data_IF_677463301007
#
_entry.id   IF_677463301007
#
_cell.length_a   1.000
_cell.length_b   1.000
_cell.length_c   1.000
_cell.angle_alpha   90.00
_cell.angle_beta   90.00
_cell.angle_gamma   90.00
#
_symmetry.space_group_name_H-M   'P 1'
#
loop_
_entity.id
_entity.type
_entity.pdbx_description
1 polymer ?
#
# COMPACT_ATOMS: atom_id res chain seq x y z
N UNK A 1 20.36 -6.63 -40.74
CA UNK A 1 20.63 -7.17 -39.25
C UNK A 1 21.09 -5.10 -38.67
N UNK A 2 20.45 -4.19 -37.86
CA UNK A 2 20.45 -3.35 -37.29
C UNK A 2 21.42 -3.74 -36.11
N UNK A 3 22.46 -3.76 -35.64
CA UNK A 3 23.17 -3.47 -34.70
C UNK A 3 23.07 -2.36 -33.69
N UNK A 4 22.40 -2.03 -32.82
CA UNK A 4 21.89 -1.16 -32.04
C UNK A 4 22.64 -1.33 -30.70
N UNK A 5 24.00 -1.34 -30.72
CA UNK A 5 24.49 -1.76 -29.65
C UNK A 5 24.49 0.22 -28.71
N UNK A 6 23.65 -0.19 -27.31
CA UNK A 6 23.13 1.00 -25.82
C UNK A 6 24.22 0.88 -24.94
N UNK A 7 25.45 1.45 -24.88
CA UNK A 7 26.07 1.21 -23.79
C UNK A 7 25.96 1.61 -22.84
N UNK A 8 24.79 1.19 -22.11
CA UNK A 8 24.38 1.78 -20.80
C UNK A 8 24.86 0.75 -19.43
N UNK A 9 25.91 0.80 -18.74
CA UNK A 9 26.63 -0.31 -17.87
C UNK A 9 25.88 -1.62 -16.81
N UNK A 10 24.60 -1.53 -17.05
CA UNK A 10 24.15 -2.33 -15.82
C UNK A 10 22.26 -2.94 -16.90
N UNK A 11 21.82 -2.93 -18.12
CA UNK A 11 21.25 -3.83 -18.41
C UNK A 11 21.50 -4.62 -19.83
N UNK A 12 21.02 -5.99 -20.03
CA UNK A 12 20.73 -6.82 -20.62
C UNK A 12 19.72 -6.62 -21.32
N UNK A 13 19.48 -7.23 -23.13
CA UNK A 13 18.15 -6.76 -23.30
C UNK A 13 17.94 -8.12 -24.60
N UNK A 14 16.62 -8.67 -24.78
CA UNK A 14 16.62 -10.34 -25.27
C UNK A 14 15.76 -8.71 -26.85
N UNK A 15 16.54 -9.52 -27.76
CA UNK A 15 14.55 -8.74 -28.87
C UNK A 15 15.09 -10.41 -29.11
N UNK A 16 13.46 -10.42 -29.75
CA UNK A 16 12.75 -11.47 -30.34
C UNK A 16 12.46 -11.33 -31.70
N UNK A 17 12.75 -11.42 -32.67
CA UNK A 17 12.57 -10.94 -34.28
C UNK A 17 11.12 -11.93 -34.42
N UNK A 18 10.24 -12.17 -34.39
CA UNK A 18 9.33 -13.01 -35.15
C UNK A 18 9.78 -12.43 -36.42
N UNK A 19 10.65 -13.13 -37.65
CA UNK A 19 10.63 -13.07 -38.77
C UNK A 19 9.46 -14.54 -39.53
N UNK A 20 8.19 -14.82 -38.76
CA UNK A 20 7.31 -15.81 -39.39
C UNK A 20 6.99 -14.68 -40.89
N UNK A 21 7.69 -15.24 -41.82
CA UNK A 21 6.52 -15.12 -43.28
C UNK A 21 6.93 -14.28 -44.00
N UNK A 22 7.40 -14.00 -45.38
CA UNK A 22 6.74 -13.50 -46.56
C UNK A 22 5.79 -13.14 -46.82
N UNK A 23 5.19 -11.69 -46.58
CA UNK A 23 4.63 -10.80 -47.31
C UNK A 23 4.85 -9.52 -47.21
N UNK A 24 4.66 -9.11 -48.95
CA UNK A 24 4.49 -7.66 -49.35
C UNK A 24 4.75 -6.29 -48.98
N UNK A 25 5.58 -5.66 -49.53
CA UNK A 25 5.78 -4.45 -49.98
C UNK A 25 5.10 -3.15 -49.42
N UNK A 26 4.48 -3.18 -48.01
CA UNK A 26 4.34 -2.04 -47.59
C UNK A 26 4.85 -1.98 -46.23
N UNK A 27 5.62 -0.77 -46.22
CA UNK A 27 6.58 -0.49 -44.92
C UNK A 27 5.60 -0.46 -43.83
N UNK A 28 5.84 -1.71 -43.31
CA UNK A 28 4.88 -1.80 -41.61
C UNK A 28 5.96 -1.19 -40.78
N UNK A 29 6.41 0.33 -39.98
CA UNK A 29 6.74 1.13 -39.20
C UNK A 29 6.34 -0.17 -38.22
N UNK A 30 8.04 -0.56 -37.76
CA UNK A 30 8.48 -1.69 -36.93
C UNK A 30 8.74 -0.27 -35.90
N UNK A 31 7.78 0.00 -34.55
CA UNK A 31 8.38 1.11 -33.66
C UNK A 31 8.54 0.03 -32.66
N UNK A 32 10.31 0.54 -32.07
CA UNK A 32 10.50 -0.36 -30.72
C UNK A 32 10.69 0.78 -29.76
N UNK A 33 9.50 0.94 -28.96
CA UNK A 33 9.49 1.74 -27.71
C UNK A 33 10.32 0.92 -26.71
N UNK A 34 11.41 1.91 -26.51
CA UNK A 34 12.82 1.81 -25.58
C UNK A 34 11.97 2.88 -23.92
N UNK A 35 11.60 2.27 -23.09
CA UNK A 35 11.10 2.66 -21.77
C UNK A 35 12.03 2.35 -21.00
N UNK A 36 12.83 2.95 -20.87
CA UNK A 36 14.33 3.08 -19.60
C UNK A 36 13.73 4.29 -18.74
N UNK A 37 13.16 4.62 -17.71
CA UNK A 37 13.29 5.46 -16.84
C UNK A 37 14.02 4.83 -15.51
N UNK A 38 15.10 5.55 -15.46
CA UNK A 38 16.10 5.28 -14.25
C UNK A 38 15.09 5.91 -12.90
N UNK A 39 14.45 5.29 -12.27
CA UNK A 39 13.73 5.74 -11.27
C UNK A 39 14.74 6.89 -10.19
N UNK A 40 13.82 8.22 -10.61
CA UNK A 40 14.17 9.56 -9.92
C UNK A 40 14.85 9.81 -8.63
N UNK A 41 15.55 8.75 -8.13
CA UNK A 41 16.24 8.94 -6.89
C UNK A 41 17.42 8.68 -6.86
N UNK A 42 18.19 9.75 -6.37
CA UNK A 42 19.25 10.09 -6.49
C UNK A 42 20.33 9.08 -5.90
N UNK A 43 19.88 8.15 -5.26
CA UNK A 43 21.08 7.03 -4.63
C UNK A 43 21.63 7.07 -3.05
N UNK A 44 21.08 8.49 -2.63
CA UNK A 44 21.29 8.70 -1.34
C UNK A 44 20.07 9.57 -0.85
N UNK A 45 20.02 9.93 0.62
CA UNK A 45 19.43 10.78 1.76
C UNK A 45 18.13 10.84 1.45
N UNK A 46 16.71 11.48 1.80
CA UNK A 46 15.74 12.00 1.03
C UNK A 46 15.53 12.06 -0.56
N UNK A 47 13.92 11.64 -0.36
CA UNK A 47 13.64 11.26 -2.30
C UNK A 47 12.77 12.74 -1.99
N UNK A 48 12.79 13.42 -2.73
CA UNK A 48 11.79 14.66 -3.11
C UNK A 48 11.13 14.19 -4.73
N UNK A 49 10.08 13.70 -4.76
CA UNK A 49 9.45 12.84 -6.21
C UNK A 49 8.98 14.48 -6.61
N UNK A 50 9.79 14.53 -7.85
CA UNK A 50 9.06 16.19 -8.45
C UNK A 50 9.08 16.03 -10.30
N UNK A 51 8.70 15.14 -10.34
CA UNK A 51 7.82 14.92 -11.73
C UNK A 51 7.32 13.58 -11.41
N UNK A 52 6.64 13.23 -12.59
CA UNK A 52 5.62 12.09 -12.61
C UNK A 52 7.18 10.68 -12.62
N UNK A 53 7.24 9.86 -12.02
CA UNK A 53 7.68 8.75 -11.63
C UNK A 53 7.23 7.61 -11.77
N UNK A 54 8.06 6.58 -12.72
CA UNK A 54 7.87 5.59 -12.83
C UNK A 54 8.98 4.42 -12.43
N UNK A 55 8.90 3.55 -11.35
CA UNK A 55 10.05 2.47 -11.00
C UNK A 55 9.62 1.26 -11.20
N UNK A 56 10.53 0.35 -12.07
CA UNK A 56 10.18 -0.87 -12.30
C UNK A 56 11.29 -1.75 -11.98
N UNK A 57 10.90 -2.71 -11.36
CA UNK A 57 12.36 -3.83 -11.03
C UNK A 57 13.26 -3.49 -10.73
N UNK A 58 13.26 -2.61 -9.22
CA UNK A 58 14.10 -1.95 -8.21
C UNK A 58 13.92 -2.00 -7.21
N UNK A 59 15.34 -2.51 -6.57
CA UNK A 59 15.21 -2.20 -4.95
C UNK A 59 16.16 -0.66 -5.05
N UNK A 60 15.80 -0.03 -4.30
CA UNK A 60 15.82 1.69 -3.79
C UNK A 60 15.73 1.66 -2.44
N UNK A 61 17.37 1.96 -1.72
CA UNK A 61 17.51 1.90 -0.49
C UNK A 61 17.16 3.72 -0.14
N UNK A 62 16.19 3.93 0.81
CA UNK A 62 15.81 5.58 0.88
C UNK A 62 16.83 6.05 2.13
N UNK A 63 17.77 6.57 1.89
CA UNK A 63 18.17 7.44 3.37
C UNK A 63 17.62 8.32 3.98
N UNK A 64 16.35 8.52 4.20
CA UNK A 64 15.66 9.71 4.67
C UNK A 64 14.00 9.79 5.03
N UNK A 65 13.40 10.70 4.32
CA UNK A 65 11.97 11.33 3.96
C UNK A 65 11.69 10.83 2.68
N UNK A 66 10.59 10.15 1.73
CA UNK A 66 9.82 10.32 0.43
C UNK A 66 8.75 11.35 0.88
N UNK A 67 8.97 12.07 0.15
CA UNK A 67 8.15 13.23 -0.27
C UNK A 67 7.98 13.68 -1.75
N UNK A 68 6.78 14.64 -2.33
CA UNK A 68 6.93 14.91 -3.19
C UNK A 68 6.98 16.28 -3.18
N UNK A 69 7.83 17.09 -4.39
CA UNK A 69 7.75 18.60 -4.05
C UNK A 69 6.67 19.33 -4.76
N UNK A 70 5.67 18.78 -5.28
CA UNK A 70 4.41 19.59 -6.09
C UNK A 70 3.64 18.50 -6.03
N UNK A 71 2.32 19.47 -6.09
CA UNK A 71 1.21 19.07 -6.76
C UNK A 71 0.92 18.02 -7.71
N UNK A 72 -0.09 17.12 -8.08
CA UNK A 72 -0.16 16.64 -9.42
C UNK A 72 0.66 15.68 -9.78
N UNK A 73 1.95 15.21 -8.76
CA UNK A 73 2.92 14.47 -8.75
C UNK A 73 2.40 12.54 -8.33
N UNK A 74 2.59 12.32 -9.59
CA UNK A 74 2.28 10.51 -9.60
C UNK A 74 3.97 9.84 -9.40
N UNK A 75 3.83 8.69 -8.26
CA UNK A 75 4.91 7.77 -8.19
C UNK A 75 4.21 6.60 -8.43
N UNK A 76 4.74 6.26 -9.22
CA UNK A 76 4.16 4.30 -9.44
C UNK A 76 5.49 3.11 -9.31
N UNK A 77 4.97 2.57 -8.19
CA UNK A 77 6.29 1.53 -8.10
C UNK A 77 5.59 0.39 -8.60
N UNK A 78 6.72 -0.46 -9.44
CA UNK A 78 6.05 -1.63 -10.24
C UNK A 78 6.91 -2.63 -9.73
N UNK A 79 6.98 -3.66 -9.09
CA UNK A 79 7.60 -4.51 -8.58
C UNK A 79 9.14 -4.03 -8.17
N UNK A 80 8.44 -3.13 -6.93
CA UNK A 80 9.97 -2.31 -6.78
C UNK A 80 10.07 -2.14 -5.22
N UNK A 81 11.11 -2.90 -4.91
CA UNK A 81 11.20 -2.50 -3.29
C UNK A 81 12.26 -1.28 -3.10
N UNK A 82 11.42 -0.53 -2.12
CA UNK A 82 11.83 1.03 -1.21
C UNK A 82 11.93 0.39 0.28
N UNK A 83 13.22 0.33 0.49
CA UNK A 83 13.73 -0.08 1.65
C UNK A 83 14.91 1.27 2.60
N UNK A 84 13.97 1.51 3.52
CA UNK A 84 14.09 2.68 3.76
C UNK A 84 15.13 2.72 4.98
N UNK A 85 16.49 3.67 5.40
CA UNK A 85 17.02 3.34 6.03
C UNK A 85 17.11 4.05 7.46
N UNK A 86 16.00 3.37 8.35
CA UNK A 86 15.82 3.72 9.45
C UNK A 86 16.69 3.69 10.68
N UNK A 87 16.90 5.00 11.16
CA UNK A 87 18.11 5.07 11.67
C UNK A 87 16.96 5.42 13.69
N UNK A 88 16.09 6.17 13.43
CA UNK A 88 15.22 6.93 14.60
C UNK A 88 13.72 6.27 14.32
N UNK A 89 12.76 6.72 14.60
CA UNK A 89 11.02 6.42 14.52
C UNK A 89 10.75 7.97 13.66
N UNK A 90 10.40 8.18 12.89
CA UNK A 90 9.88 9.52 12.16
C UNK A 90 10.31 9.57 10.48
N UNK A 91 11.18 8.80 9.63
CA UNK A 91 11.71 8.30 8.54
C UNK A 91 10.49 8.29 7.97
N UNK A 92 10.04 8.70 6.69
CA UNK A 92 8.55 9.00 6.20
C UNK A 92 8.41 8.61 4.97
N UNK A 93 7.05 8.12 4.55
CA UNK A 93 6.42 8.23 3.30
C UNK A 93 5.34 9.17 3.57
N UNK A 94 5.46 10.23 2.72
CA UNK A 94 4.11 11.44 2.99
C UNK A 94 3.70 11.76 1.63
N UNK A 95 2.38 11.52 1.48
CA UNK A 95 1.60 11.64 -0.09
C UNK A 95 0.57 12.77 0.55
N UNK A 96 0.77 13.65 -0.33
CA UNK A 96 0.12 15.29 0.39
C UNK A 96 -0.99 15.47 -0.69
N UNK A 97 -2.00 16.30 -0.30
CA UNK A 97 -3.12 16.72 -1.27
C UNK A 97 -2.53 16.61 -2.60
N UNK A 98 -3.32 15.92 -3.33
CA UNK A 98 -3.40 16.09 -5.04
C UNK A 98 -2.13 15.56 -5.29
N UNK A 99 -1.13 14.37 -4.90
CA UNK A 99 -0.35 13.54 -4.81
C UNK A 99 -0.53 12.29 -4.78
N UNK A 100 0.20 11.72 -5.83
CA UNK A 100 -0.26 10.19 -5.96
C UNK A 100 0.95 9.25 -5.86
N UNK A 101 0.59 7.73 -4.72
CA UNK A 101 1.51 6.64 -4.78
C UNK A 101 0.71 5.80 -5.24
N UNK A 102 1.43 4.95 -6.04
CA UNK A 102 0.39 3.38 -6.34
C UNK A 102 1.62 2.31 -6.46
N UNK A 103 1.44 1.34 -5.48
CA UNK A 103 2.12 0.67 -5.84
C UNK A 103 1.35 -0.95 -6.07
N UNK A 104 2.33 -1.45 -7.14
CA UNK A 104 1.48 -2.77 -7.58
C UNK A 104 2.80 -3.93 -7.90
N UNK A 105 2.43 -4.87 -8.44
CA UNK A 105 2.84 -6.11 -8.99
C UNK A 105 3.44 -5.85 -10.43
N UNK A 106 3.90 -6.53 -11.17
CA UNK A 106 4.33 -6.56 -12.54
C UNK A 106 3.47 -6.61 -13.77
N UNK A 107 2.15 -7.92 -13.35
CA UNK A 107 1.34 -8.81 -14.08
C UNK A 107 0.01 -8.24 -13.41
N UNK A 108 -0.27 -7.90 -12.65
CA UNK A 108 -2.08 -7.62 -11.46
C UNK A 108 -2.41 -8.94 -11.04
N UNK A 109 -1.42 -10.58 -11.24
CA UNK A 109 -1.55 -11.47 -10.76
C UNK A 109 -1.60 -11.47 -9.39
N UNK A 110 -2.42 -11.94 -8.54
CA UNK A 110 -2.27 -12.57 -6.99
C UNK A 110 -1.23 -14.04 -7.25
N UNK A 111 -1.19 -14.63 -7.95
CA UNK A 111 -0.27 -15.79 -7.57
C UNK A 111 0.83 -16.02 -7.72
N UNK A 112 1.29 -15.15 -9.12
CA UNK A 112 3.05 -14.69 -9.20
C UNK A 112 3.57 -14.44 -8.03
N UNK A 113 4.93 -14.71 -7.67
CA UNK A 113 5.41 -14.78 -6.77
C UNK A 113 7.11 -13.57 -7.59
N UNK A 114 7.74 -12.96 -6.47
CA UNK A 114 8.88 -12.26 -6.37
C UNK A 114 8.45 -10.93 -7.62
N UNK A 115 7.15 -10.82 -7.52
CA UNK A 115 6.74 -9.54 -8.48
C UNK A 115 6.32 -7.83 -7.56
N UNK A 116 6.17 -8.80 -6.32
CA UNK A 116 5.23 -7.49 -4.98
C UNK A 116 5.99 -6.30 -4.99
N UNK A 117 5.48 -5.31 -5.34
CA UNK A 117 6.29 -4.08 -4.69
C UNK A 117 6.16 -3.70 -3.51
N UNK A 118 7.27 -3.29 -2.76
CA UNK A 118 7.41 -3.20 -1.42
C UNK A 118 8.26 -2.01 -0.66
N UNK A 119 7.40 -1.51 0.50
CA UNK A 119 7.89 -0.94 1.30
C UNK A 119 8.01 -1.19 2.81
N UNK A 120 9.33 -0.98 3.11
CA UNK A 120 9.99 -1.60 4.23
C UNK A 120 10.70 -0.89 5.08
N UNK A 121 10.59 -1.00 6.45
CA UNK A 121 11.47 -0.38 7.46
C UNK A 121 12.69 -1.04 7.14
N UNK A 122 14.26 -0.57 7.59
CA UNK A 122 15.25 -1.66 7.71
C UNK A 122 15.82 -1.66 8.84
N UNK A 123 15.01 -1.15 10.20
CA UNK A 123 14.90 -2.01 11.69
C UNK A 123 13.76 -1.77 11.73
N UNK A 124 13.26 -2.91 12.46
CA UNK A 124 11.87 -2.68 12.94
C UNK A 124 11.62 -2.62 14.08
N UNK A 125 12.63 -2.54 15.24
CA UNK A 125 12.86 -1.55 16.37
C UNK A 125 12.46 0.23 16.21
N UNK A 126 12.47 0.60 14.59
CA UNK A 126 12.71 2.30 14.61
C UNK A 126 11.42 1.87 13.08
N UNK A 127 10.69 2.34 13.67
CA UNK A 127 9.27 2.42 12.47
C UNK A 127 9.33 3.53 11.84
N UNK A 128 8.43 3.49 10.48
CA UNK A 128 8.59 4.35 9.43
C UNK A 128 6.93 5.11 9.85
N UNK A 129 7.08 6.33 9.55
CA UNK A 129 5.44 7.24 8.94
C UNK A 129 5.07 6.93 7.83
N UNK A 130 4.35 5.90 7.82
CA UNK A 130 3.39 6.29 6.64
C UNK A 130 1.91 6.85 6.52
N UNK A 131 2.16 8.00 6.11
CA UNK A 131 0.93 8.78 5.95
C UNK A 131 0.46 9.07 4.75
N UNK A 132 -0.85 8.83 3.84
CA UNK A 132 -1.40 9.29 3.24
C UNK A 132 -2.67 10.58 3.19
N UNK A 133 -2.11 11.99 3.64
CA UNK A 133 -2.99 12.98 3.80
C UNK A 133 -4.03 13.21 3.10
N UNK A 134 -5.04 14.21 3.52
CA UNK A 134 -6.50 14.68 2.80
C UNK A 134 -6.28 15.25 1.39
N UNK A 135 -6.98 14.86 0.44
CA UNK A 135 -6.52 14.91 -1.16
C UNK A 135 -5.33 14.43 -1.39
N UNK A 136 -4.59 13.57 -0.65
CA UNK A 136 -3.64 12.46 -1.79
C UNK A 136 -4.17 10.96 -2.39
N UNK A 137 -4.00 10.65 -3.29
CA UNK A 137 -4.45 9.76 -3.68
C UNK A 137 -3.17 8.15 -3.45
N UNK A 138 -4.14 7.24 -3.19
CA UNK A 138 -3.09 5.87 -2.75
C UNK A 138 -3.59 4.85 -2.98
N UNK A 139 -3.21 3.80 -3.96
CA UNK A 139 -3.57 2.47 -4.46
C UNK A 139 -2.49 1.41 -4.35
N UNK A 140 -3.02 0.39 -3.67
CA UNK A 140 -1.67 -0.63 -3.39
C UNK A 140 -2.69 -2.02 -3.70
N UNK A 141 -1.88 -2.77 -4.73
CA UNK A 141 -2.53 -4.15 -5.21
C UNK A 141 -1.43 -5.01 -5.48
N UNK A 142 -1.63 -6.46 -4.54
CA UNK A 142 -0.34 -6.86 -4.69
C UNK A 142 0.96 -7.02 -4.36
N UNK A 143 1.14 -6.25 -2.88
CA UNK A 143 1.69 -5.35 -2.55
C UNK A 143 2.28 -5.68 -1.09
N UNK A 144 3.36 -5.16 -0.39
CA UNK A 144 3.88 -5.22 0.22
C UNK A 144 4.15 -3.76 1.40
N UNK A 145 3.88 -3.88 2.65
CA UNK A 145 4.48 -2.72 3.67
C UNK A 145 4.45 -3.59 4.79
N UNK A 146 5.63 -2.73 5.26
CA UNK A 146 6.33 -3.59 6.56
C UNK A 146 6.64 -2.26 7.88
N UNK A 147 6.61 -2.28 8.59
CA UNK A 147 7.69 -1.92 9.39
C UNK A 147 7.29 -0.26 9.80
N UNK A 148 5.67 -0.10 9.65
CA UNK A 148 4.83 1.14 9.70
C UNK A 148 4.32 1.59 11.42
N UNK A 149 4.66 2.71 11.69
CA UNK A 149 3.65 3.17 12.71
C UNK A 149 4.33 2.87 14.14
N UNK A 150 3.99 3.75 15.22
CA UNK A 150 4.50 3.47 16.41
C UNK A 150 4.14 4.35 17.49
N UNK A 151 4.07 4.04 18.83
CA UNK A 151 3.01 4.73 19.67
C UNK A 151 3.60 5.79 19.82
N UNK A 152 3.06 6.71 19.52
CA UNK A 152 2.86 8.19 19.72
C UNK A 152 1.33 8.49 20.27
N UNK A 153 1.21 10.63 20.78
CA UNK A 153 -0.28 10.95 20.78
C UNK A 153 -0.76 11.49 19.16
N UNK A 154 0.34 11.33 18.16
CA UNK A 154 -0.13 11.58 17.23
C UNK A 154 -0.83 10.22 16.20
N UNK A 155 -1.85 10.55 15.38
CA UNK A 155 -2.39 9.30 14.71
C UNK A 155 -1.83 9.42 13.56
N UNK A 156 -1.38 10.35 13.58
CA UNK A 156 -0.87 9.99 11.79
C UNK A 156 0.74 8.90 11.41
N UNK A 157 0.95 8.44 13.17
CA UNK A 157 2.44 8.05 12.87
C UNK A 157 1.61 6.43 13.25
N UNK A 158 0.43 5.74 13.69
CA UNK A 158 -0.70 4.88 14.13
C UNK A 158 0.29 3.52 12.85
N UNK A 159 0.57 3.86 11.64
CA UNK A 159 0.46 2.46 10.77
C UNK A 159 0.68 3.04 9.75
N UNK A 160 -0.09 2.15 8.47
CA UNK A 160 -0.25 2.78 7.23
C UNK A 160 -1.67 3.49 7.58
N UNK A 161 -1.02 4.80 7.74
CA UNK A 161 -2.60 6.12 7.47
C UNK A 161 -2.75 6.31 6.41
N UNK A 162 -4.19 6.40 6.01
CA UNK A 162 -5.21 7.27 5.04
C UNK A 162 -5.65 7.84 4.89
N UNK A 163 -5.62 9.37 5.18
CA UNK A 163 -6.56 10.35 5.41
C UNK A 163 -6.96 10.77 3.85
N UNK A 164 -7.85 9.75 2.98
CA UNK A 164 -7.77 10.54 1.80
C UNK A 164 -9.05 9.43 1.37
N UNK A 165 -10.11 9.85 0.91
CA UNK A 165 -10.64 9.17 0.21
C UNK A 165 -10.74 8.10 -1.31
N UNK A 166 -11.11 7.45 -1.59
CA UNK A 166 -11.44 6.47 -2.90
C UNK A 166 -9.92 5.59 -2.92
N UNK A 167 -9.21 5.72 -1.58
CA UNK A 167 -8.43 4.82 -1.44
C UNK A 167 -8.69 3.41 -1.59
N UNK A 168 -7.55 2.60 -2.08
CA UNK A 168 -7.96 0.83 -2.58
C UNK A 168 -6.42 0.10 -2.07
N UNK A 169 -6.80 -0.82 -1.65
CA UNK A 169 -5.87 -1.44 -0.92
C UNK A 169 -6.39 -2.95 -1.04
N UNK A 170 -5.70 -3.78 -2.56
CA UNK A 170 -6.42 -4.69 -3.17
C UNK A 170 -5.09 -6.36 -2.50
N UNK A 171 -5.63 -7.40 -1.87
CA UNK A 171 -4.96 -8.78 -1.89
C UNK A 171 -3.62 -8.41 -1.93
N UNK A 172 -3.45 -7.83 -0.67
CA UNK A 172 -1.98 -7.16 -0.32
C UNK A 172 -1.51 -7.19 1.33
N UNK A 173 -0.36 -7.06 1.70
CA UNK A 173 0.14 -7.66 3.20
C UNK A 173 0.33 -6.75 3.51
N UNK A 174 0.32 -5.75 4.77
CA UNK A 174 0.56 -5.19 5.71
C UNK A 174 1.20 -5.81 7.45
N UNK A 175 2.46 -5.72 7.69
CA UNK A 175 2.79 -6.68 8.52
C UNK A 175 3.87 -5.18 9.49
N UNK A 176 4.38 -5.83 10.93
CA UNK A 176 5.01 -5.73 11.83
C UNK A 176 4.84 -3.87 12.00
N UNK A 177 3.36 -3.45 12.14
CA UNK A 177 3.36 -1.99 12.52
C UNK A 177 2.88 -2.16 14.06
N UNK A 178 2.48 -0.98 14.63
CA UNK A 178 1.81 -0.76 15.50
C UNK A 178 0.23 -1.06 15.54
N UNK A 179 -0.06 -0.09 14.65
CA UNK A 179 -1.65 -0.53 13.68
C UNK A 179 -1.43 -0.83 12.16
N UNK A 180 -2.44 -1.75 11.68
CA UNK A 180 -1.94 -2.33 10.29
C UNK A 180 -2.42 -1.16 9.55
N UNK A 181 -3.46 -1.08 9.14
CA UNK A 181 -4.33 -0.07 8.18
C UNK A 181 -5.18 0.58 9.00
N UNK A 182 -4.45 1.91 9.09
CA UNK A 182 -5.64 3.07 10.15
C UNK A 182 -5.85 3.83 8.56
N UNK A 183 -7.68 3.64 8.81
CA UNK A 183 -8.91 4.69 7.86
C UNK A 183 -9.15 6.01 8.00
N UNK A 184 -8.79 6.98 8.12
CA UNK A 184 -9.58 8.42 8.94
C UNK A 184 -9.83 8.89 7.56
N UNK A 185 -11.29 9.47 8.11
CA UNK A 185 -11.95 10.16 7.01
C UNK A 185 -11.70 9.90 5.43
N UNK A 186 -11.65 8.55 5.63
CA UNK A 186 -11.17 7.68 4.46
C UNK A 186 -11.93 7.44 3.55
N UNK A 187 -13.21 8.02 3.23
CA UNK A 187 -14.78 7.75 2.38
C UNK A 187 -14.51 7.16 1.13
N UNK A 188 -15.56 6.05 1.36
CA UNK A 188 -15.20 5.62 -0.26
C UNK A 188 -14.02 4.54 -0.65
N UNK A 189 -13.50 4.45 0.78
CA UNK A 189 -12.22 3.71 0.67
C UNK A 189 -12.61 1.88 0.58
N UNK A 190 -11.83 0.56 -0.06
CA UNK A 190 -12.05 -0.62 -0.02
C UNK A 190 -10.49 -0.96 0.26
N UNK A 191 -11.02 -2.32 1.33
CA UNK A 191 -9.89 -3.32 1.60
C UNK A 191 -10.19 -4.23 1.30
N UNK A 192 -9.70 -5.05 0.55
CA UNK A 192 -10.43 -6.61 -0.25
C UNK A 192 -9.09 -7.75 -0.04
N UNK A 193 -9.02 -8.61 0.27
CA UNK A 193 -8.17 -9.83 0.23
C UNK A 193 -7.04 -9.57 0.75
N UNK A 194 -7.15 -8.42 1.31
CA UNK A 194 -5.55 -8.31 2.46
C UNK A 194 -4.89 -9.01 3.11
N UNK A 195 -3.83 -8.92 3.48
CA UNK A 195 -3.56 -9.62 4.67
C UNK A 195 -2.91 -8.36 5.91
N UNK A 196 -3.34 -7.98 7.36
CA UNK A 196 -3.20 -7.35 7.66
C UNK A 196 -2.46 -8.32 9.58
N UNK A 197 -1.54 -8.56 9.21
CA UNK A 197 -1.19 -9.60 10.83
C UNK A 197 0.25 -9.17 11.17
N UNK A 198 0.50 -9.43 12.52
CA UNK A 198 1.78 -8.87 13.52
C UNK A 198 1.50 -8.13 13.69
N UNK A 199 0.43 -7.10 14.62
CA UNK A 199 0.22 -5.91 14.79
C UNK A 199 0.11 -5.96 15.58
N UNK A 200 0.66 -4.59 16.87
CA UNK A 200 1.01 -4.33 18.10
C UNK A 200 -0.89 -3.62 18.90
N UNK A 201 -1.46 -3.58 18.01
CA UNK A 201 -2.47 -2.66 18.32
C UNK A 201 -4.24 -3.13 17.37
N UNK A 202 -4.67 -2.40 16.22
CA UNK A 202 -5.55 -2.92 15.24
C UNK A 202 -5.42 -3.24 14.39
N UNK A 203 -5.60 -4.23 13.35
CA UNK A 203 -5.25 -4.51 12.01
C UNK A 203 -5.74 -3.73 11.30
N UNK A 204 -6.94 -4.01 11.57
CA UNK A 204 -7.86 -2.80 10.34
C UNK A 204 -8.17 -1.42 11.66
N UNK A 205 -8.15 0.01 11.59
CA UNK A 205 -8.81 0.80 12.34
C UNK A 205 -9.64 2.04 11.21
N UNK A 206 -11.02 2.02 11.44
CA UNK A 206 -11.31 2.81 10.56
C UNK A 206 -12.25 3.81 11.87
N UNK A 207 -11.85 5.12 11.30
CA UNK A 207 -12.67 6.37 12.47
C UNK A 207 -13.31 7.34 11.25
N UNK A 208 -14.20 7.66 11.66
CA UNK A 208 -14.76 9.26 11.09
C UNK A 208 -15.25 9.03 9.83
N UNK A 209 -15.55 7.95 8.98
CA UNK A 209 -15.47 7.60 7.63
C UNK A 209 -16.90 7.14 7.22
N UNK A 210 -17.14 7.34 5.79
CA UNK A 210 -18.27 6.43 5.22
C UNK A 210 -18.26 5.51 4.09
N UNK A 211 -18.94 4.69 3.86
CA UNK A 211 -18.90 3.78 2.46
C UNK A 211 -17.79 2.80 2.60
N UNK A 212 -16.61 2.57 3.57
CA UNK A 212 -16.14 1.50 3.56
C UNK A 212 -15.99 0.42 3.68
N UNK A 213 -15.60 -0.29 2.63
CA UNK A 213 -15.63 -1.62 2.32
C UNK A 213 -14.31 -2.36 2.87
N UNK A 214 -14.92 -3.11 4.03
CA UNK A 214 -13.74 -4.47 4.06
C UNK A 214 -14.23 -5.87 4.22
N UNK A 215 -13.52 -6.18 2.79
CA UNK A 215 -14.18 -7.91 3.24
C UNK A 215 -13.01 -8.86 2.42
N UNK A 216 -13.35 -10.45 2.59
CA UNK A 216 -12.31 -11.68 2.48
C UNK A 216 -10.66 -11.07 2.98
N UNK A 217 -10.84 -10.50 3.70
CA UNK A 217 -9.54 -10.11 4.78
C UNK A 217 -9.09 -10.89 5.83
N UNK A 218 -7.31 -11.16 5.77
CA UNK A 218 -7.41 -11.38 7.15
C UNK A 218 -6.63 -10.19 8.41
N UNK A 219 -7.37 -9.89 9.03
CA UNK A 219 -6.97 -9.06 9.98
C UNK A 219 -7.04 -9.60 11.59
N UNK A 220 -5.48 -9.51 11.54
CA UNK A 220 -5.17 -10.48 12.77
C UNK A 220 -4.33 -9.41 13.77
N UNK A 221 -4.68 -8.52 14.70
CA UNK A 221 -4.36 -7.32 15.71
C UNK A 221 -4.36 -8.03 16.69
N UNK A 222 -3.56 -7.71 17.41
CA UNK A 222 -3.12 -8.07 19.42
C UNK A 222 -4.46 -7.34 20.03
N UNK A 223 -4.83 -6.36 19.69
CA UNK A 223 -6.00 -5.80 20.18
C UNK A 223 -7.82 -6.26 19.65
N UNK A 224 -7.52 -5.39 18.27
CA UNK A 224 -8.68 -6.00 17.69
C UNK A 224 -8.19 -6.34 15.87
N UNK A 225 -9.16 -7.04 15.63
CA UNK A 225 -9.14 -7.54 14.22
C UNK A 225 -9.68 -6.54 13.32
N UNK A 226 -10.72 -5.73 13.53
CA UNK A 226 -11.36 -4.15 13.10
C UNK A 226 -12.22 -3.39 14.08
N UNK A 227 -11.24 -2.10 14.24
CA UNK A 227 -11.80 -1.34 15.34
C UNK A 227 -12.60 0.00 14.45
N UNK A 228 -14.33 -0.06 14.57
CA UNK A 228 -14.73 1.10 13.75
C UNK A 228 -15.13 2.12 14.82
N UNK A 229 -14.96 3.47 14.76
CA UNK A 229 -15.30 4.71 15.47
C UNK A 229 -16.16 5.62 14.75
N UNK A 230 -17.34 5.90 14.77
CA UNK A 230 -18.17 6.70 13.97
C UNK A 230 -18.10 6.78 12.34
N UNK A 231 -18.11 5.45 12.30
CA UNK A 231 -18.41 5.08 11.20
C UNK A 231 -19.80 4.72 10.53
N UNK A 232 -20.44 5.10 9.16
CA UNK A 232 -21.91 4.95 8.76
C UNK A 232 -21.35 4.16 7.07
N UNK A 233 -22.43 3.65 7.12
CA UNK A 233 -22.98 2.87 5.52
C UNK A 233 -21.92 1.60 5.24
N UNK A 234 -21.07 1.38 6.33
CA UNK A 234 -19.64 0.69 6.02
C UNK A 234 -19.82 -1.08 6.06
N UNK A 235 -19.14 -1.38 5.26
CA UNK A 235 -19.17 -3.05 5.08
C UNK A 235 -18.35 -3.89 5.85
N UNK A 236 -18.29 -4.72 6.56
CA UNK A 236 -16.93 -5.59 6.80
C UNK A 236 -17.59 -7.32 7.25
N UNK A 237 -16.92 -7.50 6.23
CA UNK A 237 -18.03 -8.81 5.74
C UNK A 237 -17.21 -9.69 5.06
N UNK A 238 -17.05 -11.61 5.38
CA UNK A 238 -16.28 -12.40 4.81
C UNK A 238 -14.89 -12.16 5.28
N UNK A 239 -14.64 -11.07 6.79
CA UNK A 239 -12.94 -10.96 7.16
C UNK A 239 -12.73 -12.26 8.31
N UNK A 240 -11.49 -13.08 8.37
CA UNK A 240 -11.07 -13.21 9.06
C UNK A 240 -10.66 -12.65 10.47
N UNK A 241 -11.25 -12.16 11.23
CA UNK A 241 -10.68 -11.48 12.67
C UNK A 241 -10.63 -12.30 13.72
N UNK A 242 -9.53 -13.31 13.46
CA UNK A 242 -8.91 -14.20 14.75
C UNK A 242 -8.10 -13.98 15.84
N UNK A 243 -8.02 -14.17 16.99
CA UNK A 243 -6.77 -14.67 17.58
C UNK A 243 -6.36 -13.17 18.43
N UNK A 244 -7.56 -12.00 18.02
CA UNK A 244 -7.31 -10.58 18.97
C UNK A 244 -7.82 -10.37 20.26
N UNK A 245 -7.91 -9.49 21.18
CA UNK A 245 -8.68 -9.75 22.09
C UNK A 245 -10.01 -9.08 21.94
N UNK A 246 -10.27 -8.57 21.14
CA UNK A 246 -11.65 -8.36 20.05
C UNK A 246 -12.15 -8.55 18.63
N UNK A 247 -12.73 -9.35 18.19
CA UNK A 247 -12.82 -9.69 16.42
C UNK A 247 -12.88 -7.98 16.54
N UNK A 248 -14.31 -7.71 15.95
CA UNK A 248 -14.82 -6.80 15.68
C UNK A 248 -15.26 -5.83 16.76
N UNK A 249 -14.78 -4.42 16.98
CA UNK A 249 -15.25 -3.05 17.52
C UNK A 249 -15.65 -2.18 17.05
N UNK A 250 -17.22 -2.24 17.34
CA UNK A 250 -17.56 -0.70 16.69
C UNK A 250 -18.33 0.15 17.58
N UNK A 251 -18.25 1.31 17.96
CA UNK A 251 -17.99 2.50 19.09
C UNK A 251 -18.02 3.57 18.42
N UNK A 252 -19.01 4.85 18.96
CA UNK A 252 -18.57 6.25 18.91
C UNK A 252 -20.09 6.66 17.96
N UNK A 253 -20.86 6.79 18.53
CA UNK A 253 -21.74 7.22 18.26
C UNK A 253 -22.06 6.96 16.41
N UNK A 254 -22.37 5.66 16.09
CA UNK A 254 -22.43 4.70 14.85
C UNK A 254 -23.28 5.45 13.97
N UNK A 255 -23.55 6.15 13.38
CA UNK A 255 -24.13 6.67 12.22
C UNK A 255 -24.91 5.37 11.09
N UNK A 256 -25.86 4.95 11.28
CA UNK A 256 -26.37 4.10 11.29
C UNK A 256 -25.85 3.33 9.37
N UNK A 257 -26.44 1.91 9.13
CA UNK A 257 -26.45 1.62 7.81
C UNK A 257 -24.97 0.76 7.72
N UNK A 258 -24.30 0.35 8.75
CA UNK A 258 -22.94 -0.65 9.10
C UNK A 258 -23.72 -2.03 9.36
N UNK A 259 -22.88 -2.61 7.75
CA UNK A 259 -23.13 -4.40 8.44
C UNK A 259 -21.72 -4.69 7.90
N UNK A 260 -21.97 -5.99 9.77
CA UNK A 260 -21.03 -6.65 10.14
C UNK A 260 -21.58 -8.28 9.92
N UNK A 261 -21.18 -9.10 8.99
CA UNK A 261 -21.38 -10.05 8.56
C UNK A 261 -20.88 -11.49 8.26
N UNK A 262 -20.77 -12.60 8.29
CA UNK A 262 -20.39 -13.29 7.61
C UNK A 262 -18.38 -13.27 7.80
N UNK A 263 -18.52 -13.08 9.11
CA UNK A 263 -16.81 -12.98 9.11
C UNK A 263 -16.65 -13.86 10.24
N UNK A 264 -15.47 -14.66 10.06
CA UNK A 264 -14.95 -15.29 10.93
C UNK A 264 -14.52 -14.80 12.13
N UNK A 265 -14.55 -14.86 13.50
CA UNK A 265 -14.53 -14.48 14.36
C UNK A 265 -14.15 -15.10 15.95
N UNK A 266 -12.86 -16.24 15.37
CA UNK A 266 -12.12 -17.51 16.26
C UNK A 266 -11.65 -17.25 17.20
N UNK A 267 -11.05 -17.57 18.44
CA UNK A 267 -10.51 -17.47 19.18
C UNK A 267 -9.53 -16.59 19.77
N UNK A 268 -10.66 -15.16 19.61
CA UNK A 268 -11.01 -13.90 19.90
C UNK A 268 -10.97 -14.04 22.16
N UNK A 269 -9.64 -13.59 22.38
CA UNK A 269 -9.99 -13.89 24.44
C UNK A 269 -11.04 -12.95 25.09
N UNK A 270 -11.47 -11.98 24.62
CA UNK A 270 -12.96 -11.42 25.05
C UNK A 270 -14.12 -11.69 24.31
N UNK A 271 -14.36 -11.13 23.01
CA UNK A 271 -15.99 -10.75 22.74
C UNK A 271 -15.13 -11.21 20.69
N UNK A 272 -16.16 -11.74 20.05
CA UNK A 272 -16.22 -11.91 18.63
C UNK A 272 -16.46 -10.32 18.30
N UNK A 273 -17.65 -9.87 18.43
CA UNK A 273 -18.14 -8.40 18.38
C UNK A 273 -18.50 -7.56 19.32
N UNK A 274 -18.24 -6.59 19.56
CA UNK A 274 -18.99 -5.81 20.91
C UNK A 274 -19.30 -4.34 19.45
N UNK A 275 -20.32 -4.01 20.16
CA UNK A 275 -20.78 -3.08 19.90
C UNK A 275 -20.95 -2.12 21.10
N UNK A 276 -20.60 -0.72 21.09
CA UNK A 276 -20.45 0.32 21.67
C UNK A 276 -20.96 1.71 21.19
N UNK A 277 -22.41 2.32 22.40
CA UNK A 277 -22.97 3.66 21.67
C UNK A 277 -22.68 4.84 22.18
#
# INVERSE_FOLDING_TARGET
MIDVTLNTGDASYYLYYDNASTHAANYADSYVDFRYSKCGYAGSGAWAVSANTTCVNQTINVGGNLSFSDVNLLLNLINTTLNFTTTSNGESVTVGAKQYLSLRDIDGKAETTNDASNITAGDFSKRLKFYVGSGGYFTMSNSHVSGVGYAANDYTVRGLVIESQWANVTNSTITQSEYGLYLAYANYSNVTLTNVSSVSQAALHVENSTNVGASFNVLRGTQYGAYMRSVSDSNLTNNNMSYAVYGAYVTGNPVGGNLVAFNNLTGNSKHGVTLEA
#
